data_IF_004021118203
#
_entry.id   IF_004021118203
#
_cell.length_a   1.000
_cell.length_b   1.000
_cell.length_c   1.000
_cell.angle_alpha   90.00
_cell.angle_beta   90.00
_cell.angle_gamma   90.00
#
_symmetry.space_group_name_H-M   'P 1'
#
loop_
_entity.id
_entity.type
_entity.pdbx_description
1 polymer ?
#
# COMPACT_ATOMS: atom_id res chain seq x y z
N UNK A 1 15.45 -14.04 -52.83
CA UNK A 1 15.88 -15.12 -51.85
C UNK A 1 15.06 -14.91 -50.75
N UNK A 2 14.53 -16.28 -49.98
CA UNK A 2 13.50 -16.36 -49.59
C UNK A 2 13.87 -16.46 -48.18
N UNK A 3 13.84 -14.92 -47.04
CA UNK A 3 14.04 -15.30 -46.15
C UNK A 3 13.59 -16.74 -45.21
N UNK A 4 14.21 -17.14 -44.41
CA UNK A 4 13.83 -18.12 -43.64
C UNK A 4 13.57 -17.84 -42.87
N UNK A 5 11.76 -17.84 -42.06
CA UNK A 5 11.13 -17.36 -40.94
C UNK A 5 11.70 -18.70 -40.29
N UNK A 6 12.46 -18.14 -39.19
CA UNK A 6 13.39 -18.79 -37.85
C UNK A 6 11.64 -18.23 -36.68
N UNK A 7 10.99 -19.50 -36.61
CA UNK A 7 10.32 -19.56 -35.72
C UNK A 7 10.76 -19.61 -34.23
N UNK A 8 10.26 -19.07 -33.05
CA UNK A 8 10.42 -19.28 -31.69
C UNK A 8 10.38 -20.65 -31.51
N UNK A 9 11.22 -21.36 -30.61
CA UNK A 9 10.85 -23.27 -30.28
C UNK A 9 9.75 -23.27 -28.99
N UNK A 10 9.23 -24.25 -29.09
CA UNK A 10 8.74 -24.44 -28.11
C UNK A 10 9.32 -24.71 -26.67
N UNK A 11 10.84 -24.75 -27.01
CA UNK A 11 11.43 -25.46 -25.86
C UNK A 11 12.26 -23.48 -24.91
N UNK A 12 12.18 -22.99 -25.99
CA UNK A 12 12.16 -21.59 -25.57
C UNK A 12 11.27 -20.91 -25.17
N UNK A 13 9.92 -21.06 -24.94
CA UNK A 13 8.78 -20.83 -24.61
C UNK A 13 8.26 -21.47 -23.11
N UNK A 14 8.96 -23.08 -23.03
CA UNK A 14 9.33 -23.45 -21.61
C UNK A 14 10.09 -23.17 -20.59
N UNK A 15 11.06 -23.14 -20.98
CA UNK A 15 12.27 -22.30 -20.12
C UNK A 15 11.82 -21.16 -19.50
N UNK A 16 11.12 -20.04 -20.34
CA UNK A 16 10.78 -18.50 -20.42
C UNK A 16 9.28 -18.55 -19.25
N UNK A 17 8.81 -19.37 -19.80
CA UNK A 17 7.81 -19.44 -18.89
C UNK A 17 8.16 -20.58 -17.27
N UNK A 18 8.65 -21.17 -16.82
CA UNK A 18 9.50 -21.78 -16.22
C UNK A 18 10.51 -20.69 -14.86
N UNK A 19 11.01 -19.84 -15.65
CA UNK A 19 11.77 -18.44 -15.21
C UNK A 19 10.60 -17.34 -14.17
N UNK A 20 9.43 -17.31 -15.71
CA UNK A 20 8.57 -16.23 -15.18
C UNK A 20 7.68 -16.71 -14.35
N UNK A 21 7.84 -18.39 -13.47
CA UNK A 21 7.12 -19.32 -12.84
C UNK A 21 7.55 -18.98 -11.66
N UNK A 22 8.89 -18.72 -11.58
CA UNK A 22 9.56 -18.97 -9.99
C UNK A 22 9.74 -17.46 -9.64
N UNK A 23 9.80 -16.50 -10.52
CA UNK A 23 10.22 -14.62 -10.57
C UNK A 23 8.82 -14.63 -9.62
N UNK A 24 7.34 -15.02 -10.27
CA UNK A 24 6.25 -14.84 -9.53
C UNK A 24 6.04 -14.92 -8.43
N UNK A 25 6.13 -16.30 -7.98
CA UNK A 25 6.10 -16.92 -6.87
C UNK A 25 6.64 -16.46 -5.71
N UNK A 26 7.82 -15.71 -5.85
CA UNK A 26 8.44 -14.75 -5.00
C UNK A 26 8.23 -12.95 -4.88
N UNK A 27 7.78 -12.68 -5.97
CA UNK A 27 7.32 -11.51 -6.33
C UNK A 27 6.18 -11.30 -5.99
N UNK A 28 5.37 -11.85 -6.26
CA UNK A 28 3.56 -11.83 -5.92
C UNK A 28 3.05 -11.69 -4.28
N UNK A 29 3.89 -12.24 -3.26
CA UNK A 29 4.13 -12.27 -1.98
C UNK A 29 4.50 -10.72 -1.32
N UNK A 30 5.74 -10.88 -2.32
CA UNK A 30 6.54 -10.25 -1.90
C UNK A 30 5.72 -7.97 -1.97
N UNK A 31 5.93 -8.28 -3.36
CA UNK A 31 4.44 -7.31 -3.37
C UNK A 31 3.42 -7.20 -2.67
N UNK A 32 2.40 -7.68 -2.55
CA UNK A 32 1.46 -7.80 -0.96
C UNK A 32 1.93 -7.78 -0.10
N UNK A 33 2.55 -7.82 0.46
CA UNK A 33 3.60 -7.46 2.01
C UNK A 33 3.83 -6.39 2.12
N UNK A 34 4.30 -5.50 0.68
CA UNK A 34 4.90 -4.63 0.55
C UNK A 34 3.93 -3.54 0.25
N UNK A 35 2.56 -3.95 -0.21
CA UNK A 35 1.54 -2.65 -0.12
C UNK A 35 0.88 -2.98 0.86
N UNK A 36 0.79 -4.02 1.91
CA UNK A 36 0.38 -4.22 3.05
C UNK A 36 1.28 -3.16 4.20
N UNK A 37 2.22 -3.02 3.77
CA UNK A 37 2.89 -2.17 5.04
C UNK A 37 2.91 -0.54 4.41
N UNK A 38 2.71 -0.49 3.41
CA UNK A 38 2.51 1.03 2.52
C UNK A 38 1.33 1.48 3.34
N UNK A 39 0.23 0.89 3.29
CA UNK A 39 -1.32 0.77 4.06
C UNK A 39 -1.40 0.91 5.33
N UNK A 40 -0.67 0.32 6.10
CA UNK A 40 -0.59 0.72 7.70
C UNK A 40 0.28 1.21 7.84
N UNK A 41 1.68 2.16 7.63
CA UNK A 41 2.15 3.40 7.31
C UNK A 41 1.31 4.82 7.44
N UNK A 42 0.79 4.51 6.03
CA UNK A 42 -0.18 5.38 5.51
C UNK A 42 -1.25 5.53 7.14
N UNK A 43 -2.01 4.58 7.51
CA UNK A 43 -2.82 4.88 8.00
C UNK A 43 -2.29 5.21 9.49
N UNK A 44 -1.12 4.54 9.91
CA UNK A 44 -0.18 5.51 11.35
C UNK A 44 -0.01 6.61 10.99
N UNK A 45 0.65 7.26 9.93
CA UNK A 45 0.74 9.09 9.67
C UNK A 45 -0.56 9.38 9.79
N UNK A 46 -1.84 9.06 9.53
CA UNK A 46 -3.03 9.54 9.75
C UNK A 46 -3.85 10.06 11.19
N UNK A 47 -3.32 8.46 12.09
CA UNK A 47 -3.86 8.31 13.56
C UNK A 47 -2.91 9.34 14.15
N UNK A 48 -1.00 9.78 13.48
CA UNK A 48 -0.70 10.29 14.43
C UNK A 48 -1.13 11.88 14.33
N UNK A 49 -1.50 12.36 13.28
CA UNK A 49 -2.18 13.84 12.66
C UNK A 49 -3.07 13.65 13.76
N UNK A 50 -4.41 12.76 13.50
CA UNK A 50 -5.22 12.99 14.48
C UNK A 50 -5.10 12.68 15.99
N UNK A 51 -4.12 12.25 16.86
CA UNK A 51 -3.78 12.66 17.79
C UNK A 51 -3.22 13.80 18.32
N UNK A 52 -2.66 14.43 17.19
CA UNK A 52 -2.00 15.77 17.79
C UNK A 52 -3.74 16.70 17.93
N UNK A 53 -4.42 16.79 16.93
CA UNK A 53 -5.69 17.15 16.44
C UNK A 53 -6.49 17.47 18.05
N UNK A 54 -6.62 16.07 18.59
CA UNK A 54 -7.46 15.83 20.05
C UNK A 54 -6.89 16.34 21.06
N UNK A 55 -5.14 16.31 20.93
CA UNK A 55 -4.71 16.28 22.68
C UNK A 55 -4.72 17.88 22.19
N UNK A 56 -4.71 18.89 21.08
CA UNK A 56 -5.14 20.17 20.88
C UNK A 56 -6.42 20.76 21.61
N UNK A 57 -7.41 20.01 21.02
CA UNK A 57 -8.62 19.95 21.10
C UNK A 57 -8.46 19.94 23.32
N UNK A 58 -8.35 19.19 24.05
CA UNK A 58 -8.16 18.88 24.71
C UNK A 58 -7.39 19.73 25.94
N UNK A 59 -6.42 20.02 25.31
CA UNK A 59 -5.54 21.59 25.71
C UNK A 59 -6.55 22.89 25.60
N UNK A 60 -7.52 22.77 25.16
CA UNK A 60 -7.97 23.94 24.52
C UNK A 60 -9.63 23.97 25.66
N UNK A 61 -9.88 22.89 25.78
CA UNK A 61 -11.49 22.88 26.68
C UNK A 61 -10.87 22.54 27.95
N UNK A 62 -9.89 21.97 28.54
CA UNK A 62 -9.67 21.09 29.29
C UNK A 62 -10.40 20.02 29.55
N UNK A 63 -11.33 19.08 28.59
CA UNK A 63 -11.98 18.25 28.70
C UNK A 63 -12.26 17.19 27.63
N UNK A 64 -12.42 15.76 27.54
CA UNK A 64 -12.76 15.12 26.54
C UNK A 64 -13.67 15.26 25.76
N UNK A 65 -14.94 15.75 26.22
CA UNK A 65 -16.48 16.15 25.93
C UNK A 65 -16.07 17.51 24.74
N UNK A 66 -16.61 16.66 23.38
CA UNK A 66 -16.43 18.16 22.75
C UNK A 66 -14.83 17.43 21.89
N UNK A 67 -14.39 16.95 22.35
CA UNK A 67 -12.85 16.37 21.13
C UNK A 67 -13.78 14.81 20.45
N UNK A 68 -14.48 15.42 19.32
CA UNK A 68 -14.85 13.95 18.86
C UNK A 68 -14.37 14.36 17.31
N UNK A 69 -14.81 13.32 16.24
CA UNK A 69 -14.53 13.44 15.26
C UNK A 69 -15.32 14.94 14.18
N UNK A 70 -14.71 15.10 13.55
CA UNK A 70 -15.37 16.68 12.77
C UNK A 70 -15.53 18.04 13.60
N UNK A 71 -15.20 17.98 14.91
CA UNK A 71 -15.10 18.76 15.89
C UNK A 71 -14.44 19.51 16.36
N UNK A 72 -14.51 20.54 16.67
CA UNK A 72 -12.90 21.61 17.83
C UNK A 72 -11.85 21.00 16.90
N UNK A 73 -11.73 21.21 15.12
CA UNK A 73 -10.67 21.36 14.23
C UNK A 73 -9.93 19.94 14.19
N UNK A 74 -10.57 18.80 14.62
CA UNK A 74 -10.53 17.90 13.95
C UNK A 74 -11.04 17.10 12.95
N UNK A 75 -10.35 17.11 12.00
CA UNK A 75 -10.28 16.87 10.61
C UNK A 75 -11.10 15.41 10.31
N UNK A 76 -11.88 15.58 9.08
CA UNK A 76 -12.08 14.23 8.23
C UNK A 76 -11.49 13.01 8.65
N UNK A 77 -12.18 11.72 8.88
CA UNK A 77 -11.90 10.33 9.17
C UNK A 77 -10.56 10.16 8.58
N UNK A 78 -9.51 9.50 8.69
CA UNK A 78 -8.68 8.76 8.14
C UNK A 78 -8.68 7.73 7.05
N UNK A 79 -8.62 8.35 5.64
CA UNK A 79 -8.63 7.31 4.86
C UNK A 79 -7.87 6.36 4.14
#
# INVERSE_FOLDING_TARGET
>A
MKQAQSGFTLIELMIVVAIIGILAAIALPAFSDYQQRTKVAGAVTGVSSYKTTVALCISDLGTLIGCNHGTNGIGPAIA
#
